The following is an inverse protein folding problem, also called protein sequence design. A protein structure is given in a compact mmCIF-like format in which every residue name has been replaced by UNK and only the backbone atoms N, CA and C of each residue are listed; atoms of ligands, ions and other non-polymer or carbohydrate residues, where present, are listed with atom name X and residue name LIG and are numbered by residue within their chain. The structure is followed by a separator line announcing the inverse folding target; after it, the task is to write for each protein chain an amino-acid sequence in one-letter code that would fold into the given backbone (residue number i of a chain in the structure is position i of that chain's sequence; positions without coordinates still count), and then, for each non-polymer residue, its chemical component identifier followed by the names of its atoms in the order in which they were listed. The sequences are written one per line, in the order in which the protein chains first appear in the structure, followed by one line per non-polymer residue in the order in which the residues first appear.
data_IF_975872883355
#
_entry.id   IF_975872883355
#
_cell.length_a   1.000
_cell.length_b   1.000
_cell.length_c   1.000
_cell.angle_alpha   90.00
_cell.angle_beta   90.00
_cell.angle_gamma   90.00
#
_symmetry.space_group_name_H-M   'P 1'
#
loop_
_entity.id
_entity.type
_entity.pdbx_description
1 polymer ?
#
# COMPACT_ATOMS: atom_id res chain seq x y z
N UNK A 1 -68.52 -15.03 -38.78
CA UNK A 1 -67.85 -14.64 -36.90
C UNK A 1 -66.59 -15.29 -36.98
N UNK A 2 -64.88 -14.07 -37.24
CA UNK A 2 -63.73 -14.07 -37.35
C UNK A 2 -63.66 -14.36 -35.75
N UNK A 3 -62.99 -15.16 -35.09
CA UNK A 3 -62.29 -15.18 -34.32
C UNK A 3 -61.02 -14.59 -34.06
N UNK A 4 -60.72 -13.65 -33.47
CA UNK A 4 -59.27 -12.98 -32.95
C UNK A 4 -58.88 -13.38 -32.06
N UNK A 5 -57.51 -14.31 -32.26
CA UNK A 5 -56.76 -15.00 -30.96
C UNK A 5 -55.59 -13.92 -31.29
N UNK A 6 -55.44 -13.55 -29.51
CA UNK A 6 -54.64 -12.50 -29.25
C UNK A 6 -53.28 -12.94 -28.54
N UNK A 7 -52.24 -12.91 -29.12
CA UNK A 7 -51.11 -13.54 -28.96
C UNK A 7 -50.66 -12.46 -27.82
N UNK A 8 -50.62 -13.11 -26.31
CA UNK A 8 -49.96 -12.07 -25.85
C UNK A 8 -48.40 -12.37 -25.31
N UNK A 9 -47.85 -11.59 -25.88
CA UNK A 9 -46.11 -11.81 -25.72
C UNK A 9 -45.53 -11.03 -24.98
N UNK A 10 -45.24 -11.88 -23.95
CA UNK A 10 -44.35 -11.59 -22.56
C UNK A 10 -43.22 -11.43 -22.72
N UNK A 11 -42.35 -10.37 -23.40
CA UNK A 11 -41.36 -9.71 -22.83
C UNK A 11 -40.75 -9.84 -21.92
N UNK A 12 -39.70 -11.31 -21.38
CA UNK A 12 -39.38 -10.99 -20.24
C UNK A 12 -37.44 -10.58 -20.64
N UNK A 13 -38.04 -8.99 -19.80
CA UNK A 13 -36.82 -8.14 -19.44
C UNK A 13 -35.78 -8.49 -18.28
N UNK A 14 -35.11 -9.73 -19.38
CA UNK A 14 -33.59 -10.18 -18.13
C UNK A 14 -33.15 -8.66 -17.59
N UNK A 15 -33.22 -8.24 -16.85
CA UNK A 15 -32.55 -7.53 -15.98
C UNK A 15 -31.21 -7.74 -15.55
N UNK A 16 -29.95 -7.71 -16.62
CA UNK A 16 -28.69 -8.08 -16.13
C UNK A 16 -28.14 -7.29 -15.34
N UNK A 17 -28.63 -7.05 -13.92
CA UNK A 17 -27.60 -6.67 -12.90
C UNK A 17 -26.31 -6.84 -12.55
N UNK A 18 -25.51 -6.14 -13.20
CA UNK A 18 -24.36 -6.35 -13.60
C UNK A 18 -23.59 -6.43 -12.16
N UNK A 19 -23.71 -7.57 -11.42
CA UNK A 19 -22.98 -8.29 -10.04
C UNK A 19 -21.49 -7.82 -10.49
N UNK A 20 -20.87 -6.63 -9.89
CA UNK A 20 -19.71 -6.44 -9.90
C UNK A 20 -18.92 -7.86 -8.89
N UNK A 21 -18.57 -8.68 -9.37
CA UNK A 21 -17.98 -9.80 -8.50
C UNK A 21 -16.95 -9.13 -8.21
N UNK A 22 -16.25 -9.16 -6.58
CA UNK A 22 -14.68 -9.14 -6.78
C UNK A 22 -13.86 -10.11 -7.43
N UNK A 23 -12.95 -9.81 -8.23
CA UNK A 23 -12.17 -11.07 -8.92
C UNK A 23 -11.73 -11.76 -7.80
N UNK A 24 -12.06 -13.02 -8.36
CA UNK A 24 -11.44 -14.24 -7.51
C UNK A 24 -10.01 -14.83 -6.96
N UNK A 25 -9.49 -14.04 -8.15
CA UNK A 25 -7.73 -14.61 -8.63
C UNK A 25 -7.02 -13.01 -8.09
N UNK A 26 -7.39 -12.47 -8.25
CA UNK A 26 -6.93 -11.28 -7.35
C UNK A 26 -7.01 -11.00 -5.78
N UNK A 27 -8.11 -11.56 -5.49
CA UNK A 27 -8.77 -11.53 -3.98
C UNK A 27 -7.24 -12.62 -3.74
N UNK A 28 -7.58 -14.31 -4.18
CA UNK A 28 -6.36 -14.92 -3.70
C UNK A 28 -4.50 -14.45 -3.37
N UNK A 29 -4.44 -13.59 -4.60
CA UNK A 29 -3.38 -13.16 -4.51
C UNK A 29 -3.10 -12.41 -3.34
N UNK A 30 -3.93 -11.26 -3.22
CA UNK A 30 -3.71 -10.16 -2.03
C UNK A 30 -4.19 -11.54 -0.57
N UNK A 31 -4.73 -12.44 -0.68
CA UNK A 31 -4.34 -13.27 0.59
C UNK A 31 -3.21 -13.91 0.83
N UNK A 32 -3.19 -14.45 -0.05
CA UNK A 32 -1.52 -15.30 -0.24
C UNK A 32 -0.09 -13.83 0.04
N UNK A 33 -0.58 -12.86 -0.52
CA UNK A 33 0.40 -11.75 -0.40
C UNK A 33 0.53 -11.61 1.46
N UNK A 34 -0.53 -11.12 1.99
CA UNK A 34 -0.92 -10.67 2.85
C UNK A 34 -0.64 -11.83 4.39
N UNK A 35 -0.80 -13.45 4.22
CA UNK A 35 -0.42 -14.06 5.24
C UNK A 35 0.82 -14.47 5.01
N UNK A 36 1.65 -14.01 4.02
CA UNK A 36 3.08 -13.73 3.85
C UNK A 36 3.53 -13.33 4.91
N UNK A 37 2.89 -11.90 4.91
CA UNK A 37 3.87 -10.29 5.52
C UNK A 37 3.20 -10.98 7.08
N UNK A 38 2.01 -11.70 7.72
CA UNK A 38 1.69 -11.72 8.37
C UNK A 38 2.05 -12.83 9.11
N UNK A 39 2.92 -13.92 8.89
CA UNK A 39 4.03 -14.40 9.32
C UNK A 39 5.36 -14.34 9.85
N UNK A 40 5.84 -12.90 9.68
CA UNK A 40 7.10 -11.97 9.58
C UNK A 40 7.16 -11.92 11.24
N UNK A 41 7.51 -11.72 11.81
CA UNK A 41 8.02 -11.17 12.90
C UNK A 41 8.46 -9.14 12.48
N UNK A 42 9.06 -9.46 11.68
CA UNK A 42 9.72 -8.26 11.52
C UNK A 42 10.52 -8.22 9.64
N UNK A 43 10.43 -7.34 9.06
CA UNK A 43 11.26 -7.30 8.06
C UNK A 43 11.60 -5.76 7.70
N UNK A 44 12.52 -5.89 7.08
CA UNK A 44 13.20 -4.57 6.31
C UNK A 44 13.33 -4.51 4.68
N UNK A 45 13.33 -3.56 4.04
CA UNK A 45 13.29 -3.13 2.91
C UNK A 45 13.97 -1.84 2.29
N UNK A 46 14.88 -1.92 1.32
CA UNK A 46 15.46 -0.75 0.33
C UNK A 46 14.64 -0.50 -0.61
N UNK A 47 13.74 0.32 -1.05
CA UNK A 47 13.36 0.99 -2.01
C UNK A 47 14.29 1.85 -2.42
N UNK A 48 13.44 2.33 -4.01
CA UNK A 48 13.18 3.49 -4.80
C UNK A 48 11.89 4.05 -4.97
N UNK A 49 11.91 5.51 -4.99
CA UNK A 49 10.46 6.36 -5.15
C UNK A 49 10.57 7.29 -5.68
N UNK A 50 10.15 7.62 -6.29
CA UNK A 50 9.66 8.43 -7.92
C UNK A 50 8.28 8.61 -7.91
N UNK A 51 8.11 9.93 -8.40
CA UNK A 51 6.86 10.77 -8.81
C UNK A 51 6.78 11.33 -10.36
N UNK A 52 5.49 11.28 -10.62
CA UNK A 52 5.68 11.34 -12.03
C UNK A 52 5.91 13.31 -11.96
N UNK A 53 6.52 13.44 -13.37
CA UNK A 53 7.08 14.97 -13.79
C UNK A 53 7.83 15.22 -12.92
N UNK A 54 8.43 14.46 -11.94
CA UNK A 54 10.14 14.96 -10.97
C UNK A 54 11.06 14.28 -11.92
N UNK A 55 12.58 14.36 -12.59
CA UNK A 55 13.28 13.77 -12.45
C UNK A 55 14.14 13.47 -11.15
N UNK A 56 13.91 13.69 -9.98
CA UNK A 56 14.42 13.05 -8.54
C UNK A 56 14.08 11.58 -8.53
N UNK A 57 14.58 10.49 -8.41
CA UNK A 57 13.83 9.52 -7.57
C UNK A 57 15.08 9.27 -6.38
N UNK A 58 14.05 9.74 -5.40
CA UNK A 58 14.60 9.09 -3.93
C UNK A 58 14.67 7.59 -3.57
N UNK A 59 15.72 7.49 -2.76
CA UNK A 59 16.04 6.21 -1.74
C UNK A 59 15.56 5.85 -0.67
N UNK A 60 15.01 4.92 0.00
CA UNK A 60 14.68 5.12 1.14
C UNK A 60 15.03 3.09 1.75
N UNK A 61 14.95 3.48 2.95
CA UNK A 61 14.81 2.20 4.07
C UNK A 61 13.69 2.16 5.08
N UNK A 62 12.96 1.12 5.11
CA UNK A 62 11.76 0.62 5.73
C UNK A 62 12.17 -0.65 6.92
N UNK A 63 12.09 -0.89 8.35
CA UNK A 63 12.12 -1.58 9.19
C UNK A 63 10.65 -1.88 9.84
N UNK A 64 9.86 -2.85 9.79
CA UNK A 64 8.57 -3.02 10.36
C UNK A 64 8.64 -4.40 11.24
N UNK A 65 7.62 -4.36 11.95
CA UNK A 65 8.06 -5.12 13.34
C UNK A 65 6.66 -4.86 13.74
N UNK A 66 5.58 -5.71 13.30
CA UNK A 66 4.35 -5.75 13.76
C UNK A 66 3.22 -4.11 13.26
N UNK A 67 2.98 -3.15 13.64
CA UNK A 67 2.75 -1.94 13.73
C UNK A 67 3.60 -0.95 14.17
N UNK A 68 4.70 -1.28 14.50
CA UNK A 68 6.06 -0.46 14.37
C UNK A 68 6.74 -0.12 12.83
N UNK A 69 6.97 0.93 12.81
CA UNK A 69 7.95 1.07 11.49
C UNK A 69 9.10 2.03 11.71
N UNK A 70 10.25 2.24 11.14
CA UNK A 70 11.21 2.86 11.14
C UNK A 70 11.32 3.42 9.41
N UNK A 71 11.28 4.20 9.01
CA UNK A 71 11.19 5.01 7.47
C UNK A 71 12.42 5.93 7.49
N UNK A 72 12.82 5.45 6.28
CA UNK A 72 14.02 6.75 6.02
C UNK A 72 14.10 6.93 4.64
N UNK A 73 13.71 8.61 4.43
CA UNK A 73 13.68 9.07 2.69
C UNK A 73 14.24 10.24 2.57
N UNK A 74 14.77 10.66 1.56
CA UNK A 74 14.53 12.03 1.29
C UNK A 74 14.86 13.37 2.01
N UNK A 75 16.23 12.44 3.22
CA UNK A 75 16.15 13.74 4.41
C UNK A 75 15.28 13.59 5.68
N UNK A 76 14.87 12.73 5.60
CA UNK A 76 13.52 12.40 6.81
C UNK A 76 13.76 11.46 7.37
N UNK A 77 13.61 11.21 8.29
CA UNK A 77 13.01 9.68 9.30
C UNK A 77 12.29 9.60 10.47
N UNK A 78 11.38 8.63 9.92
CA UNK A 78 9.90 8.72 10.55
C UNK A 78 10.42 7.27 11.51
N UNK A 79 10.18 7.74 12.75
CA UNK A 79 9.74 6.79 13.94
C UNK A 79 8.25 6.37 14.14
N UNK A 80 7.84 5.57 14.22
CA UNK A 80 6.08 4.95 14.61
C UNK A 80 6.82 3.77 15.74
N UNK A 81 6.60 4.05 16.90
CA UNK A 81 6.50 3.17 18.32
C UNK A 81 5.30 2.10 18.36
N UNK A 82 3.96 2.51 17.50
CA UNK A 82 2.85 1.87 17.97
C UNK A 82 2.14 2.83 18.69
N UNK A 83 2.52 3.84 19.36
CA UNK A 83 2.07 5.20 20.03
C UNK A 83 1.87 6.08 19.54
N UNK A 84 3.47 6.48 19.02
CA UNK A 84 3.74 7.89 18.51
C UNK A 84 4.11 7.88 17.15
N UNK A 85 4.54 8.71 16.46
CA UNK A 85 5.01 9.15 14.97
C UNK A 85 5.97 10.26 15.50
N UNK A 86 7.16 10.32 15.46
CA UNK A 86 8.04 10.97 15.52
C UNK A 86 9.04 10.91 13.75
N UNK A 87 8.78 12.50 13.12
CA UNK A 87 9.14 12.77 11.83
C UNK A 87 10.55 13.61 12.09
N UNK A 88 11.75 13.07 11.74
CA UNK A 88 12.85 13.76 12.03
C UNK A 88 13.11 14.79 10.42
N UNK A 89 13.50 15.88 10.70
CA UNK A 89 13.80 16.47 9.29
C UNK A 89 14.97 17.11 9.42
N UNK A 90 16.30 16.40 8.14
CA UNK A 90 17.28 16.46 8.59
C UNK A 90 17.97 17.87 8.20
N UNK A 91 17.07 18.75 7.26
CA UNK A 91 17.10 19.93 6.54
C UNK A 91 17.27 21.07 7.60
N UNK A 92 16.18 20.57 9.03
CA UNK A 92 16.10 21.63 9.83
C UNK A 92 16.81 21.19 11.10
N UNK A 93 16.91 20.34 11.34
CA UNK A 93 17.16 19.42 12.61
C UNK A 93 16.50 19.75 13.18
N UNK A 94 14.77 19.46 12.86
CA UNK A 94 13.80 19.18 13.59
C UNK A 94 13.28 17.64 13.48
N UNK A 95 12.16 17.60 15.39
CA UNK A 95 11.64 16.74 15.08
C UNK A 95 9.94 16.84 15.44
N UNK A 96 9.10 16.16 14.74
CA UNK A 96 7.90 16.41 14.75
C UNK A 96 7.24 15.25 15.70
N UNK A 97 6.89 15.96 16.79
CA UNK A 97 6.35 14.39 17.21
C UNK A 97 4.72 14.31 17.71
N UNK A 98 3.62 13.68 17.46
CA UNK A 98 2.38 13.45 17.12
C UNK A 98 1.51 11.59 17.64
N UNK A 99 0.87 11.69 18.34
CA UNK A 99 0.07 10.39 18.55
C UNK A 99 -0.15 9.63 17.26
N UNK A 100 -0.05 8.56 17.38
CA UNK A 100 0.12 7.44 16.33
C UNK A 100 -1.53 7.14 16.40
N UNK A 101 -2.29 7.81 15.09
CA UNK A 101 -3.72 7.34 14.61
C UNK A 101 -3.60 6.54 13.30
N UNK A 102 -3.94 5.16 13.59
CA UNK A 102 -3.84 4.51 12.73
C UNK A 102 -5.35 4.77 11.89
N UNK A 103 -4.96 5.43 10.58
CA UNK A 103 -5.88 5.48 9.45
C UNK A 103 -5.89 3.95 8.66
N UNK A 104 -7.32 3.98 8.50
CA UNK A 104 -7.17 2.48 7.46
C UNK A 104 -6.70 2.45 5.82
N UNK A 105 -6.69 4.51 5.92
CA UNK A 105 -7.06 4.96 3.86
C UNK A 105 -5.27 5.03 3.36
N UNK A 106 -4.55 4.84 4.85
CA UNK A 106 -2.89 5.02 4.93
C UNK A 106 -2.33 4.05 3.96
N UNK A 107 -2.02 3.96 2.74
CA UNK A 107 -1.01 3.42 1.93
C UNK A 107 -0.06 3.50 2.05
N UNK A 108 0.53 4.12 2.99
CA UNK A 108 2.08 4.31 3.27
C UNK A 108 2.98 3.05 3.12
N UNK A 109 4.06 2.92 2.59
CA UNK A 109 5.18 1.97 2.30
C UNK A 109 5.07 0.52 3.58
N UNK A 110 4.23 1.08 4.60
CA UNK A 110 4.75 0.39 6.12
C UNK A 110 3.32 -0.95 5.68
N UNK A 111 2.20 0.53 5.10
CA UNK A 111 0.46 -0.89 5.38
C UNK A 111 0.41 -1.42 3.76
N UNK A 112 1.41 -1.25 2.87
CA UNK A 112 1.09 -1.77 1.37
C UNK A 112 0.28 -3.24 1.70
N UNK A 113 0.95 -3.77 2.37
CA UNK A 113 0.65 -5.62 2.70
C UNK A 113 -0.67 -5.58 3.72
N UNK A 114 -1.29 -4.71 4.55
CA UNK A 114 -1.80 -5.10 5.46
C UNK A 114 -3.04 -4.59 5.41
N UNK A 115 -3.25 -3.59 3.93
CA UNK A 115 -4.80 -2.98 4.56
C UNK A 115 -5.48 -3.73 4.25
N UNK A 116 -7.43 -3.56 4.84
CA UNK A 116 -8.26 -4.66 4.46
C UNK A 116 -8.64 -4.31 3.24
N UNK A 117 -8.59 -5.35 3.03
CA UNK A 117 -9.24 -5.54 1.11
C UNK A 117 -10.50 -5.04 0.75
N UNK A 118 -11.64 -5.29 1.97
CA UNK A 118 -12.79 -4.90 2.08
C UNK A 118 -13.41 -3.21 1.54
N UNK A 119 -12.20 -2.25 1.92
CA UNK A 119 -11.98 -0.86 1.31
C UNK A 119 -12.11 -1.11 -0.36
N UNK A 120 -11.35 -2.12 -0.44
CA UNK A 120 -11.44 -1.75 -1.99
C UNK A 120 -11.89 -2.99 -2.65
N UNK A 121 -12.51 -2.46 -4.54
CA UNK A 121 -12.50 -3.67 -5.51
C UNK A 121 -10.92 -3.52 -6.08
N UNK A 122 -10.95 -4.82 -6.27
CA UNK A 122 -9.65 -5.70 -6.64
C UNK A 122 -9.92 -6.07 -8.07
N UNK A 123 -8.94 -6.30 -8.86
CA UNK A 123 -9.08 -6.64 -10.26
C UNK A 123 -7.88 -7.49 -10.75
N UNK A 124 -7.35 -8.42 -11.53
CA UNK A 124 -6.14 -9.38 -11.83
C UNK A 124 -6.16 -8.35 -13.17
N UNK A 125 -4.76 -7.90 -13.16
CA UNK A 125 -4.32 -7.23 -14.23
C UNK A 125 -4.00 -7.93 -15.56
N UNK A 126 -2.73 -8.46 -14.95
CA UNK A 126 -1.74 -9.31 -15.69
C UNK A 126 -0.65 -9.90 -15.27
N UNK A 127 -0.22 -11.29 -15.66
CA UNK A 127 1.13 -11.32 -15.17
C UNK A 127 2.06 -11.11 -16.20
N UNK A 128 3.28 -10.78 -15.65
CA UNK A 128 4.15 -10.17 -16.53
C UNK A 128 5.92 -11.04 -16.01
N UNK A 129 6.93 -11.00 -17.03
CA UNK A 129 8.06 -11.98 -17.10
C UNK A 129 9.27 -10.72 -16.85
N UNK A 130 9.68 -10.44 -15.72
CA UNK A 130 11.34 -9.76 -16.01
C UNK A 130 12.00 -10.65 -15.06
N UNK A 131 13.56 -9.94 -15.79
CA UNK A 131 14.75 -10.57 -15.61
C UNK A 131 14.47 -12.01 -14.99
N UNK A 132 14.24 -13.13 -15.50
CA UNK A 132 13.61 -14.21 -15.79
C UNK A 132 12.62 -14.58 -14.18
N UNK A 133 11.85 -13.68 -13.84
CA UNK A 133 11.17 -14.61 -12.76
C UNK A 133 9.64 -13.61 -13.60
N UNK A 134 8.50 -14.03 -12.80
CA UNK A 134 7.09 -13.97 -13.24
C UNK A 134 6.45 -13.02 -12.17
N UNK A 135 5.86 -12.55 -12.38
CA UNK A 135 5.07 -11.52 -11.80
C UNK A 135 3.75 -11.19 -11.61
N UNK A 136 2.70 -11.48 -10.78
CA UNK A 136 1.56 -10.96 -10.90
C UNK A 136 1.00 -9.25 -10.54
N UNK A 137 0.50 -8.99 -11.36
CA UNK A 137 0.06 -7.46 -11.36
C UNK A 137 -1.96 -6.97 -11.11
N UNK A 138 -2.20 -6.74 -9.80
CA UNK A 138 -3.40 -6.69 -9.23
C UNK A 138 -3.39 -5.01 -9.27
N UNK A 139 -4.65 -4.56 -9.61
CA UNK A 139 -4.79 -3.27 -8.85
C UNK A 139 -6.43 -3.05 -8.63
N UNK A 140 -5.78 -2.52 -7.07
CA UNK A 140 -7.01 -1.81 -6.52
C UNK A 140 -7.91 -0.49 -6.70
N UNK A 141 -8.79 -0.40 -5.82
CA UNK A 141 -9.40 0.79 -6.42
C UNK A 141 -10.39 1.27 -4.94
N UNK A 142 -10.13 2.19 -3.94
CA UNK A 142 -10.96 2.43 -3.03
C UNK A 142 -12.53 2.41 -3.51
N UNK A 143 -13.15 2.33 -2.41
CA UNK A 143 -14.08 1.99 -2.84
C UNK A 143 -15.03 3.30 -1.82
N UNK A 144 -14.58 4.21 -0.99
CA UNK A 144 -15.02 5.11 -0.10
C UNK A 144 -14.44 6.24 -1.00
N UNK A 145 -15.38 6.96 -1.39
CA UNK A 145 -15.30 8.18 -1.87
C UNK A 145 -15.03 9.41 -1.16
N UNK A 146 -14.24 10.47 -2.26
CA UNK A 146 -13.60 11.31 -1.08
C UNK A 146 -12.00 11.06 -1.21
N UNK A 147 -11.44 9.97 -1.37
CA UNK A 147 -10.17 9.55 -0.97
C UNK A 147 -9.18 10.31 -2.52
N UNK A 148 -8.11 10.93 -1.70
CA UNK A 148 -6.90 11.16 -3.12
C UNK A 148 -6.63 10.23 -3.46
N UNK A 149 -6.43 9.07 -3.28
CA UNK A 149 -6.40 8.02 -4.27
C UNK A 149 -7.41 7.49 -4.87
N UNK A 150 -6.94 7.46 -6.27
CA UNK A 150 -7.80 6.54 -7.22
C UNK A 150 -7.73 5.58 -7.43
N UNK A 151 -6.45 5.06 -7.72
CA UNK A 151 -5.88 3.51 -7.82
C UNK A 151 -4.68 3.14 -7.09
N UNK A 152 -4.36 1.64 -6.80
CA UNK A 152 -2.87 1.31 -6.33
C UNK A 152 -2.67 0.05 -7.34
N UNK A 153 -2.01 -0.06 -8.04
CA UNK A 153 -1.35 -0.97 -8.85
C UNK A 153 -0.03 -1.64 -8.23
N UNK A 154 -0.22 -3.41 -8.32
CA UNK A 154 0.88 -3.76 -7.19
C UNK A 154 1.27 -4.79 -7.86
N UNK A 155 2.80 -5.14 -7.81
CA UNK A 155 3.15 -6.19 -8.67
C UNK A 155 3.90 -6.94 -7.70
N UNK A 156 3.39 -8.29 -7.44
CA UNK A 156 4.11 -9.33 -6.81
C UNK A 156 4.73 -10.58 -7.68
N UNK A 157 5.85 -11.02 -6.80
CA UNK A 157 6.59 -12.02 -7.38
C UNK A 157 5.65 -13.08 -7.53
N UNK A 158 5.34 -13.93 -8.42
CA UNK A 158 4.29 -15.02 -8.77
C UNK A 158 4.49 -16.07 -7.61
N UNK A 159 5.92 -16.61 -7.20
CA UNK A 159 6.09 -17.65 -6.48
C UNK A 159 6.04 -17.59 -5.41
N UNK A 160 6.58 -16.23 -4.55
CA UNK A 160 6.76 -16.14 -3.15
C UNK A 160 5.71 -14.57 -2.76
N UNK A 161 5.03 -14.34 -3.98
CA UNK A 161 4.05 -13.07 -3.32
C UNK A 161 4.59 -11.97 -2.78
N UNK A 162 6.06 -11.41 -3.11
CA UNK A 162 6.89 -10.40 -2.51
C UNK A 162 6.24 -9.20 -3.33
N UNK A 163 6.38 -8.27 -2.30
CA UNK A 163 5.46 -7.05 -3.25
C UNK A 163 7.04 -6.70 -3.95
N UNK A 164 6.76 -6.30 -5.21
CA UNK A 164 8.23 -6.07 -6.34
C UNK A 164 7.99 -4.53 -6.25
N UNK A 165 7.01 -3.60 -6.92
CA UNK A 165 6.55 -2.25 -6.53
C UNK A 165 5.15 -2.04 -6.26
N UNK A 166 4.77 -1.12 -6.10
CA UNK A 166 3.70 -0.23 -5.93
C UNK A 166 3.57 0.64 -6.94
N UNK A 167 2.55 1.27 -7.59
CA UNK A 167 1.92 2.91 -8.18
C UNK A 167 1.01 2.85 -7.22
N UNK A 168 1.11 4.28 -6.33
CA UNK A 168 -0.32 5.28 -6.28
C UNK A 168 -0.28 6.21 -7.56
N UNK A 169 -2.19 6.37 -7.77
CA UNK A 169 -2.05 7.50 -8.66
C UNK A 169 -3.11 8.35 -8.45
N UNK A 170 -3.29 9.35 -7.80
CA UNK A 170 -3.96 9.97 -7.37
C UNK A 170 -5.38 10.58 -8.25
N UNK A 171 -6.46 11.35 -8.07
CA UNK A 171 -7.06 11.72 -8.63
C UNK A 171 -7.08 12.43 -9.86
N UNK A 172 -5.60 12.86 -9.81
CA UNK A 172 -5.35 14.07 -10.72
C UNK A 172 -4.27 13.39 -12.26
N UNK A 173 -4.33 11.70 -11.38
CA UNK A 173 -4.02 11.58 -12.38
C UNK A 173 -2.22 10.82 -12.64
N UNK A 174 -1.53 11.94 -11.82
CA UNK A 174 -0.27 12.09 -10.84
C UNK A 174 -0.16 10.47 -10.13
N UNK A 175 1.08 9.85 -10.53
CA UNK A 175 1.67 8.47 -9.80
C UNK A 175 2.54 8.67 -9.58
N UNK A 176 2.59 8.09 -8.11
CA UNK A 176 3.55 7.58 -7.38
C UNK A 176 4.03 6.43 -7.42
N UNK A 177 5.22 5.91 -7.28
CA UNK A 177 6.08 4.82 -8.00
C UNK A 177 6.89 4.28 -6.97
N UNK A 178 6.57 3.45 -6.02
CA UNK A 178 7.62 2.66 -5.13
C UNK A 178 8.26 0.99 -5.88
N UNK A 179 9.60 1.32 -5.63
CA UNK A 179 10.35 -0.20 -5.94
C UNK A 179 11.10 -0.85 -5.01
N UNK A 180 10.82 -2.03 -4.67
CA UNK A 180 11.77 -2.91 -3.76
C UNK A 180 12.67 -3.23 -4.29
N UNK A 181 13.88 -2.64 -3.69
CA UNK A 181 15.37 -3.13 -4.29
C UNK A 181 15.94 -3.99 -3.60
N UNK A 182 15.64 -4.31 -1.97
CA UNK A 182 16.29 -5.78 -1.14
C UNK A 182 14.96 -5.85 -0.47
N UNK A 183 14.68 -6.83 0.05
CA UNK A 183 13.81 -7.24 0.88
C UNK A 183 14.30 -8.57 1.49
N UNK A 184 14.45 -8.34 3.02
CA UNK A 184 14.93 -8.88 4.10
C UNK A 184 13.94 -9.36 5.55
N UNK A 185 13.55 -10.29 5.78
CA UNK A 185 12.83 -11.00 6.13
C UNK A 185 13.48 -11.33 7.48
N UNK A 186 12.43 -11.37 8.54
CA UNK A 186 12.54 -11.89 10.49
C UNK A 186 14.04 -11.14 10.59
N UNK A 187 14.38 -9.61 10.02
CA UNK A 187 15.02 -8.85 11.02
C UNK A 187 15.29 -8.56 12.89
N UNK A 188 16.64 -8.79 12.95
CA UNK A 188 16.92 -8.74 14.63
C UNK A 188 16.41 -7.28 14.46
N UNK A 189 15.16 -6.59 15.31
CA UNK A 189 15.57 -5.48 16.00
C UNK A 189 14.40 -5.54 17.40
N UNK A 190 14.98 -4.50 18.19
CA UNK A 190 14.54 -4.70 19.39
C UNK A 190 13.63 -3.13 19.10
N UNK A 191 12.60 -3.34 20.27
CA UNK A 191 11.95 -2.12 20.02
C UNK A 191 11.91 -0.44 20.20
N UNK A 192 13.05 -0.77 21.07
CA UNK A 192 14.19 0.76 20.73
C UNK A 192 13.95 1.43 19.53
N UNK A 193 14.56 0.45 18.73
CA UNK A 193 14.70 0.63 17.32
C UNK A 193 13.64 1.96 16.94
N UNK A 194 12.55 2.12 16.99
CA UNK A 194 10.95 1.85 16.39
C UNK A 194 11.03 3.65 17.16
N UNK A 195 11.58 3.94 18.25
CA UNK A 195 11.50 4.96 19.01
C UNK A 195 12.65 6.30 18.95
N UNK A 196 11.97 7.42 18.27
CA UNK A 196 13.04 8.62 18.73
C UNK A 196 13.64 8.31 19.68
N UNK A 197 15.31 8.45 19.42
CA UNK A 197 15.99 9.16 20.89
C UNK A 197 16.61 10.16 20.42
N UNK A 198 16.58 11.19 21.37
CA UNK A 198 16.91 13.03 21.34
C UNK A 198 18.80 12.98 21.26
N UNK A 199 19.44 12.06 22.37
CA UNK A 199 20.72 11.64 22.43
C UNK A 199 21.11 11.24 20.77
N UNK A 200 20.53 10.89 19.69
CA UNK A 200 21.53 10.57 19.29
C UNK A 200 21.23 11.54 17.91
N UNK A 201 20.58 12.82 18.04
CA UNK A 201 20.31 13.92 17.25
C UNK A 201 20.50 15.42 18.10
N UNK A 202 21.78 15.64 18.51
CA UNK A 202 22.15 16.57 18.77
C UNK A 202 22.18 18.07 18.62
N UNK A 203 21.20 18.51 19.41
CA UNK A 203 20.65 19.82 18.46
C UNK A 203 19.68 20.41 18.18
N UNK A 204 18.99 18.75 18.25
CA UNK A 204 17.96 18.94 17.66
C UNK A 204 16.25 19.72 18.78
N UNK A 205 15.87 20.78 17.45
CA UNK A 205 14.40 20.98 17.89
C UNK A 205 13.32 19.89 18.15
N UNK A 206 13.05 20.11 19.34
CA UNK A 206 11.67 19.08 18.98
C UNK A 206 9.99 19.81 19.34
N UNK A 207 9.40 19.86 18.22
CA UNK A 207 8.35 20.13 18.24
C UNK A 207 7.11 18.81 18.45
N UNK A 208 6.46 19.02 20.16
CA UNK A 208 5.40 18.17 20.43
C UNK A 208 4.55 18.71 20.12
N UNK A 209 3.28 17.58 19.15
CA UNK A 209 2.48 17.95 19.00
C UNK A 209 1.14 17.08 19.67
N UNK A 210 1.62 16.11 21.04
CA UNK A 210 0.79 15.65 21.35
C UNK A 210 -0.75 16.40 21.90
#
# INVERSE_FOLDING_TARGET
MKKYTLFFTFCLLISVFGAYSQDSKAGAIIDAMQKKYKTMKSFGASFTYGVDGSSQVLQGNITVKGSKYRLKTGGQEIFNNGKEVATYIKETNEVNISDYEPSENDLNPAKVYTFDKKGFRYVFVQEVTEGGESYEVIELSPEKKGTQVSKVKIKLNKKDKSVKSWVITDKNGKRQTFKVNKFTPNVAVDDKYFAFDKSKYPGVEVNDLR
#
